data_IF_376898289871
#
_entry.id   IF_376898289871
#
_cell.length_a   1.000
_cell.length_b   1.000
_cell.length_c   1.000
_cell.angle_alpha   90.00
_cell.angle_beta   90.00
_cell.angle_gamma   90.00
#
_symmetry.space_group_name_H-M   'P 1'
#
loop_
_entity.id
_entity.type
_entity.pdbx_description
1 polymer ?
#
# COMPACT_ATOMS: atom_id res chain seq x y z
N UNK A 1 -60.61 -2.26 -47.71
CA UNK A 1 -60.29 -2.32 -46.64
C UNK A 1 -58.26 -2.36 -46.52
N UNK A 2 -57.83 -1.14 -46.54
CA UNK A 2 -56.25 -0.89 -46.18
C UNK A 2 -56.21 -1.58 -44.64
N UNK A 3 -55.59 -2.69 -44.28
CA UNK A 3 -55.03 -3.30 -42.92
C UNK A 3 -53.44 -2.53 -43.02
N UNK A 4 -53.52 -1.50 -41.98
CA UNK A 4 -52.01 -0.79 -41.79
C UNK A 4 -51.62 -1.37 -40.92
N UNK A 5 -50.39 -2.22 -40.92
CA UNK A 5 -49.75 -2.93 -40.23
C UNK A 5 -48.78 -2.07 -39.52
N UNK A 6 -49.07 -1.83 -38.25
CA UNK A 6 -48.28 -0.97 -36.96
C UNK A 6 -46.71 -2.14 -36.90
N UNK A 7 -45.59 -1.70 -37.55
CA UNK A 7 -44.70 -1.80 -37.41
C UNK A 7 -43.93 -1.27 -35.71
N UNK A 8 -44.02 -2.21 -34.53
CA UNK A 8 -43.40 -1.40 -33.22
C UNK A 8 -42.43 -2.24 -33.41
N UNK A 9 -41.44 -0.39 -33.64
CA UNK A 9 -39.69 -1.00 -33.46
C UNK A 9 -39.62 -0.90 -31.87
N UNK A 10 -39.45 -2.01 -31.38
CA UNK A 10 -38.97 -2.11 -30.25
C UNK A 10 -37.31 -1.61 -30.08
N UNK A 11 -37.39 -0.42 -29.34
CA UNK A 11 -36.34 0.47 -29.28
C UNK A 11 -35.71 -0.51 -27.85
N UNK A 12 -34.81 -1.28 -27.99
CA UNK A 12 -33.52 -1.28 -27.10
C UNK A 12 -33.27 -0.66 -26.80
N UNK A 13 -33.27 0.02 -25.36
CA UNK A 13 -33.03 1.15 -24.69
C UNK A 13 -31.69 0.25 -24.51
N UNK A 14 -30.22 0.33 -25.11
CA UNK A 14 -29.09 -0.02 -24.52
C UNK A 14 -28.66 1.10 -23.28
N UNK A 15 -28.62 0.29 -22.14
CA UNK A 15 -27.83 1.17 -20.78
C UNK A 15 -26.86 1.21 -20.97
N UNK A 16 -26.56 2.51 -20.68
CA UNK A 16 -24.66 3.27 -21.01
C UNK A 16 -24.50 2.31 -20.08
N UNK A 17 -22.97 1.62 -20.95
CA UNK A 17 -21.89 0.81 -19.87
C UNK A 17 -21.53 2.01 -18.75
N UNK A 18 -21.35 1.51 -17.87
CA UNK A 18 -20.60 2.02 -16.04
C UNK A 18 -19.20 3.02 -16.74
N UNK A 19 -18.71 4.09 -16.37
CA UNK A 19 -17.92 4.76 -16.61
C UNK A 19 -16.59 4.65 -15.12
N UNK A 20 -17.25 3.34 -13.86
CA UNK A 20 -16.94 4.00 -12.86
C UNK A 20 -15.46 2.69 -12.35
N UNK A 21 -13.99 3.64 -12.31
CA UNK A 21 -13.05 2.93 -12.12
C UNK A 21 -12.28 3.26 -11.39
N UNK A 22 -12.67 3.32 -9.76
CA UNK A 22 -12.07 3.56 -8.56
C UNK A 22 -11.70 2.31 -8.01
N UNK A 23 -10.16 3.14 -7.16
CA UNK A 23 -9.53 1.88 -6.36
C UNK A 23 -9.95 2.43 -4.95
N UNK A 24 -10.84 1.22 -3.96
CA UNK A 24 -11.66 2.00 -3.15
C UNK A 24 -10.43 1.48 -1.80
N UNK A 25 -9.86 0.65 -1.91
CA UNK A 25 -8.53 0.40 -0.65
C UNK A 25 -7.55 -0.54 -1.11
N UNK A 26 -6.43 -0.40 -0.47
CA UNK A 26 -5.15 -1.31 -1.14
C UNK A 26 -4.62 -1.30 0.29
N UNK A 27 -3.74 -2.42 0.51
CA UNK A 27 -3.17 -3.20 1.68
C UNK A 27 -2.14 -4.44 1.26
N UNK A 28 -0.85 -4.16 2.54
CA UNK A 28 -0.45 -5.58 2.38
C UNK A 28 -0.53 -6.15 3.31
N UNK A 29 -1.34 -7.56 3.06
CA UNK A 29 -1.48 -8.14 4.44
C UNK A 29 -0.61 -9.07 4.60
N UNK A 30 -0.05 -9.21 6.58
CA UNK A 30 1.13 -9.91 6.56
C UNK A 30 0.27 -11.70 6.37
N UNK A 31 -0.43 -12.01 6.81
CA UNK A 31 -0.94 -13.41 6.13
C UNK A 31 -0.49 -14.01 5.26
N UNK A 32 -0.29 -13.23 4.12
CA UNK A 32 -0.66 -13.37 2.41
C UNK A 32 1.12 -13.09 2.11
N UNK A 33 2.02 -12.49 3.34
CA UNK A 33 3.36 -11.80 3.07
C UNK A 33 4.36 -12.92 4.14
N UNK A 34 3.73 -13.65 4.26
CA UNK A 34 4.92 -14.69 5.30
C UNK A 34 6.39 -14.45 5.81
N UNK A 35 6.34 -13.94 6.26
CA UNK A 35 8.32 -13.88 6.36
C UNK A 35 9.05 -13.02 5.76
N UNK A 36 8.27 -11.76 5.09
CA UNK A 36 8.49 -10.67 4.23
C UNK A 36 8.42 -9.30 4.75
N UNK A 37 7.26 -9.00 5.34
CA UNK A 37 6.86 -8.12 6.72
C UNK A 37 6.35 -8.42 7.71
N UNK A 38 6.69 -7.14 8.39
CA UNK A 38 6.44 -7.09 10.14
C UNK A 38 4.86 -7.78 10.32
N UNK A 39 4.50 -6.30 10.25
CA UNK A 39 3.15 -5.78 10.16
C UNK A 39 2.06 -5.80 8.96
N UNK A 40 0.71 -6.04 8.81
CA UNK A 40 -0.12 -5.60 7.97
C UNK A 40 0.01 -3.74 7.95
N UNK A 41 0.09 -3.75 6.29
CA UNK A 41 0.38 -2.38 6.16
C UNK A 41 -1.07 -1.36 5.29
N UNK A 42 -1.67 -0.65 5.31
CA UNK A 42 -2.96 -0.15 5.04
C UNK A 42 -1.99 0.94 3.98
N UNK A 43 -2.94 1.37 2.56
CA UNK A 43 -2.28 2.22 2.04
C UNK A 43 -3.27 3.13 1.75
N UNK A 44 -2.43 4.65 1.68
CA UNK A 44 -3.48 5.64 1.76
C UNK A 44 -3.42 5.98 0.80
N UNK A 45 -4.56 6.16 0.16
CA UNK A 45 -5.37 7.25 -0.93
C UNK A 45 -5.11 8.33 -1.06
N UNK A 46 -4.55 8.96 -1.93
CA UNK A 46 -4.57 10.49 -1.87
C UNK A 46 -4.88 10.83 -3.92
N UNK A 47 -6.25 11.31 -4.37
CA UNK A 47 -5.93 11.27 -5.66
C UNK A 47 -5.73 9.72 -6.17
N UNK A 48 -4.59 9.87 -6.99
CA UNK A 48 -4.26 8.70 -7.91
C UNK A 48 -2.93 8.09 -7.36
N UNK A 49 -2.20 8.43 -5.91
CA UNK A 49 -1.38 8.38 -5.34
C UNK A 49 -1.45 7.44 -4.56
N UNK A 50 -1.00 6.03 -4.12
CA UNK A 50 -1.13 5.43 -2.71
C UNK A 50 0.20 5.49 -2.47
N UNK A 51 0.14 5.97 -0.82
CA UNK A 51 1.18 5.72 0.15
C UNK A 51 0.88 4.57 1.03
N UNK A 52 2.23 3.59 0.74
CA UNK A 52 2.17 2.50 1.68
C UNK A 52 3.50 2.46 2.79
N UNK A 53 3.17 2.69 3.82
CA UNK A 53 4.41 3.36 4.94
C UNK A 53 4.59 1.86 5.59
N UNK A 54 6.26 1.39 5.29
CA UNK A 54 6.51 0.27 5.47
C UNK A 54 7.95 0.25 5.98
N UNK A 55 8.15 -0.38 6.37
CA UNK A 55 9.47 -1.27 7.76
C UNK A 55 10.78 -1.33 6.98
N UNK A 56 11.83 -0.31 7.34
CA UNK A 56 13.20 -0.28 6.35
C UNK A 56 13.50 -1.64 6.32
N UNK A 57 12.92 -2.87 7.32
CA UNK A 57 13.33 -4.20 7.23
C UNK A 57 12.70 -5.32 5.93
N UNK A 58 11.68 -4.95 5.89
CA UNK A 58 10.52 -5.65 5.04
C UNK A 58 11.10 -5.77 3.33
N UNK A 59 11.07 -6.81 3.04
CA UNK A 59 11.43 -7.54 1.57
C UNK A 59 10.02 -6.72 0.88
N UNK A 60 10.52 -6.18 0.13
CA UNK A 60 9.70 -5.35 -0.89
C UNK A 60 9.26 -6.01 -1.70
N UNK A 61 10.02 -7.00 -2.30
CA UNK A 61 10.03 -8.09 -3.67
C UNK A 61 8.76 -8.72 -3.19
N UNK A 62 8.44 -9.52 -4.50
CA UNK A 62 6.96 -10.52 -4.79
C UNK A 62 6.34 -10.40 -3.36
N UNK A 63 5.61 -9.03 -3.18
CA UNK A 63 3.91 -8.76 -2.18
C UNK A 63 3.07 -8.96 -2.84
N UNK A 64 2.52 -10.07 -2.20
CA UNK A 64 0.98 -9.72 -2.67
C UNK A 64 0.15 -8.44 -1.62
N UNK A 65 -0.29 -7.82 -2.72
CA UNK A 65 -1.27 -7.01 -2.46
C UNK A 65 -3.07 -7.22 -1.94
N UNK A 66 -3.75 -6.96 -1.25
CA UNK A 66 -4.83 -6.73 -0.97
C UNK A 66 -5.81 -5.17 -0.78
N UNK A 67 -6.41 -5.91 -2.38
CA UNK A 67 -7.21 -4.28 -2.77
C UNK A 67 -8.82 -4.45 -3.05
N UNK A 68 -9.69 -3.51 -2.85
CA UNK A 68 -11.09 -3.31 -3.51
C UNK A 68 -11.09 -2.38 -4.44
N UNK A 69 -11.63 -2.46 -5.81
CA UNK A 69 -12.12 -1.60 -6.90
C UNK A 69 -13.32 -1.66 -7.60
N UNK A 70 -13.61 -0.36 -8.15
CA UNK A 70 -15.12 -0.34 -8.72
C UNK A 70 -14.52 -0.51 -10.06
N UNK A 71 -14.96 -1.25 -11.08
CA UNK A 71 -14.70 -1.36 -12.47
C UNK A 71 -14.43 -3.05 -12.66
N UNK A 72 -14.10 -3.21 -13.68
CA UNK A 72 -14.10 -4.37 -14.53
C UNK A 72 -12.66 -5.35 -14.12
N UNK A 73 -11.63 -4.50 -14.36
CA UNK A 73 -10.58 -5.37 -14.58
C UNK A 73 -9.30 -4.43 -13.94
N UNK A 74 -8.40 -4.93 -13.01
CA UNK A 74 -6.91 -3.88 -12.78
C UNK A 74 -5.46 -4.78 -13.17
N UNK A 75 -5.33 -4.08 -13.63
CA UNK A 75 -3.74 -4.27 -14.07
C UNK A 75 -2.17 -3.93 -13.61
N UNK A 76 -1.55 -4.66 -13.75
CA UNK A 76 0.12 -3.91 -13.63
C UNK A 76 1.14 -4.04 -14.73
N UNK A 77 1.16 -3.63 -15.67
CA UNK A 77 1.84 -3.38 -16.54
C UNK A 77 1.23 -4.48 -17.23
N UNK A 78 -0.04 -4.26 -17.99
CA UNK A 78 -0.47 -5.58 -18.95
C UNK A 78 -0.76 -6.88 -18.47
N UNK A 79 -0.76 -7.16 -17.53
CA UNK A 79 -0.88 -8.44 -16.68
C UNK A 79 -1.77 -8.30 -15.55
N UNK A 80 -3.06 -8.75 -15.21
CA UNK A 80 -3.82 -8.98 -14.81
C UNK A 80 -3.95 -9.14 -13.30
N UNK A 81 -4.53 -7.94 -12.19
CA UNK A 81 -3.83 -8.41 -10.91
C UNK A 81 -5.19 -9.33 -10.29
N UNK A 82 -4.99 -9.80 -9.29
CA UNK A 82 -5.85 -10.79 -8.06
C UNK A 82 -5.87 -10.54 -7.02
N UNK A 83 -6.57 -9.85 -6.20
CA UNK A 83 -6.80 -9.25 -4.78
C UNK A 83 -6.22 -10.84 -3.58
N UNK A 84 -5.30 -10.52 -3.14
CA UNK A 84 -4.65 -11.60 -2.41
C UNK A 84 -3.79 -12.64 -2.70
N UNK A 85 -3.92 -12.62 -4.24
CA UNK A 85 -3.27 -13.54 -5.22
C UNK A 85 -1.61 -13.11 -5.62
N UNK A 86 -1.82 -12.19 -6.67
CA UNK A 86 -1.11 -11.82 -7.68
C UNK A 86 0.21 -10.76 -6.69
N UNK A 87 1.06 -11.64 -6.91
CA UNK A 87 2.60 -10.66 -6.35
C UNK A 87 3.21 -10.16 -7.34
N UNK A 88 3.70 -8.56 -7.03
CA UNK A 88 4.74 -7.59 -7.64
C UNK A 88 6.00 -7.19 -6.70
N UNK A 89 6.66 -6.50 -7.62
CA UNK A 89 8.10 -5.61 -6.41
C UNK A 89 7.48 -4.18 -6.18
N UNK A 90 7.45 -4.32 -4.80
CA UNK A 90 7.50 -2.95 -4.42
C UNK A 90 8.75 -1.93 -4.15
N UNK A 91 9.96 -2.06 -4.45
CA UNK A 91 10.87 -1.69 -4.74
C UNK A 91 10.61 -0.39 -5.13
N UNK A 92 9.87 -0.38 -6.50
CA UNK A 92 9.74 1.20 -7.40
C UNK A 92 8.58 1.24 -7.18
N UNK A 93 8.33 2.93 -7.40
CA UNK A 93 6.58 2.63 -7.65
C UNK A 93 6.20 2.19 -8.58
N UNK A 94 5.26 1.32 -8.59
CA UNK A 94 4.07 0.67 -9.12
C UNK A 94 2.93 1.58 -9.68
N UNK A 95 2.48 0.84 -11.26
CA UNK A 95 1.62 1.74 -11.99
C UNK A 95 0.60 0.96 -11.89
N UNK A 96 -0.75 0.89 -11.06
CA UNK A 96 -2.06 -0.12 -11.55
C UNK A 96 -2.98 0.91 -12.30
N UNK A 97 -3.70 0.32 -13.01
CA UNK A 97 -4.78 0.20 -13.76
C UNK A 97 -5.87 -0.01 -13.39
N UNK A 98 -7.18 0.57 -13.74
CA UNK A 98 -8.35 -0.14 -12.83
C UNK A 98 -9.42 0.85 -14.36
N UNK A 99 -10.09 -0.58 -14.97
CA UNK A 99 -10.42 -0.83 -16.37
C UNK A 99 -11.93 -0.20 -15.94
N UNK A 100 -12.86 0.44 -16.57
CA UNK A 100 -14.18 0.63 -16.51
C UNK A 100 -15.13 -0.33 -17.62
N UNK A 101 -16.40 -0.82 -17.83
CA UNK A 101 -17.08 -1.51 -18.13
C UNK A 101 -16.84 -0.49 -19.97
N UNK A 102 -16.80 1.07 -20.08
CA UNK A 102 -17.03 1.42 -20.95
C UNK A 102 -15.67 1.16 -21.82
N UNK A 103 -14.32 0.80 -21.60
CA UNK A 103 -12.97 0.78 -21.87
C UNK A 103 -12.41 2.28 -21.25
N UNK A 104 -12.98 3.15 -20.31
CA UNK A 104 -12.19 3.80 -20.18
C UNK A 104 -11.49 3.61 -18.79
N UNK A 105 -10.15 3.72 -18.75
CA UNK A 105 -9.52 3.40 -17.83
C UNK A 105 -8.77 4.92 -16.82
N UNK A 106 -8.29 4.32 -15.30
CA UNK A 106 -7.66 5.73 -14.41
C UNK A 106 -6.83 4.77 -13.59
N UNK A 107 -5.49 5.57 -13.64
CA UNK A 107 -4.16 4.99 -13.42
C UNK A 107 -3.65 5.50 -11.71
N UNK A 108 -3.45 4.23 -11.08
CA UNK A 108 -2.86 4.75 -9.87
C UNK A 108 -1.17 4.62 -9.85
N UNK A 109 -0.70 5.40 -9.10
CA UNK A 109 0.75 4.49 -8.55
C UNK A 109 0.91 4.79 -6.87
N UNK A 110 1.56 3.46 -6.56
CA UNK A 110 1.72 2.66 -5.67
C UNK A 110 3.11 3.34 -5.11
N UNK A 111 3.24 4.13 -3.89
CA UNK A 111 4.43 4.50 -3.42
C UNK A 111 4.90 3.86 -2.09
N UNK A 112 6.21 3.45 -2.15
CA UNK A 112 6.85 2.82 -0.69
C UNK A 112 7.31 4.03 0.12
N UNK A 113 6.92 4.29 1.20
CA UNK A 113 7.72 5.14 2.09
C UNK A 113 8.22 4.45 3.42
N UNK A 114 9.83 4.19 3.27
CA UNK A 114 10.02 3.47 4.27
C UNK A 114 10.34 4.30 5.72
N UNK A 115 9.47 3.25 6.92
CA UNK A 115 10.05 4.08 8.19
C UNK A 115 10.96 4.55 8.75
N UNK A 116 11.50 5.35 9.12
CA UNK A 116 12.77 5.72 9.40
C UNK A 116 13.25 4.39 10.83
N UNK A 117 13.92 3.74 10.95
CA UNK A 117 14.24 3.22 12.56
C UNK A 117 13.76 3.99 13.54
N UNK A 118 13.33 3.89 14.57
CA UNK A 118 13.67 4.08 16.14
C UNK A 118 15.09 4.28 16.30
N UNK A 119 15.96 5.07 16.10
CA UNK A 119 17.46 4.96 16.36
C UNK A 119 17.29 5.36 18.18
N UNK A 120 17.36 4.28 19.09
CA UNK A 120 18.19 4.89 20.10
C UNK A 120 19.67 5.49 20.32
N UNK A 121 19.32 6.93 20.35
CA UNK A 121 20.72 7.50 19.81
C UNK A 121 21.19 7.90 21.72
N UNK A 122 20.65 7.92 22.56
CA UNK A 122 21.22 8.34 23.91
C UNK A 122 20.19 7.47 25.06
N UNK A 123 21.19 6.99 26.19
CA UNK A 123 20.57 6.65 27.40
C UNK A 123 20.90 6.79 28.30
N UNK A 124 20.91 6.42 29.44
CA UNK A 124 21.13 7.34 30.82
C UNK A 124 20.55 6.56 31.75
N UNK A 125 21.72 6.12 32.36
CA UNK A 125 21.33 5.82 33.83
C UNK A 125 21.85 6.85 35.13
N UNK A 126 20.82 7.20 35.91
CA UNK A 126 20.61 7.73 36.84
C UNK A 126 21.20 7.98 38.25
N UNK A 127 22.04 8.38 38.94
CA UNK A 127 22.71 7.88 39.68
C UNK A 127 21.29 7.98 41.22
N UNK A 128 20.71 8.58 40.81
CA UNK A 128 19.31 8.84 42.21
C UNK A 128 18.52 7.57 42.48
N UNK A 129 18.50 6.92 40.65
CA UNK A 129 17.77 5.62 40.51
C UNK A 129 18.82 4.19 40.66
N UNK A 130 19.84 4.59 41.20
CA UNK A 130 21.12 3.84 41.47
C UNK A 130 22.00 3.68 42.00
N UNK A 131 21.81 3.35 43.18
CA UNK A 131 22.64 3.92 44.70
C UNK A 131 24.09 3.27 44.64
N UNK A 132 24.50 2.52 43.61
CA UNK A 132 25.85 1.92 43.59
C UNK A 132 26.47 3.04 42.84
N UNK A 133 26.37 3.61 41.72
CA UNK A 133 26.01 4.90 41.04
C UNK A 133 27.43 5.90 41.58
N UNK A 134 28.01 6.66 41.29
CA UNK A 134 29.38 7.53 41.94
C UNK A 134 28.63 9.06 41.27
N UNK A 135 28.35 8.72 39.70
CA UNK A 135 27.81 9.90 39.09
C UNK A 135 26.82 9.41 38.31
N UNK A 136 26.25 10.28 37.38
CA UNK A 136 24.89 9.85 35.78
C UNK A 136 26.39 9.35 35.19
N UNK A 137 25.40 8.69 34.55
CA UNK A 137 26.02 7.82 33.37
C UNK A 137 25.36 8.21 31.97
N UNK A 138 25.62 8.84 30.84
CA UNK A 138 25.42 9.12 29.41
C UNK A 138 25.67 8.27 28.67
N UNK A 139 25.29 7.46 27.91
CA UNK A 139 25.93 6.61 26.78
C UNK A 139 25.24 7.39 25.16
N UNK A 140 25.77 7.36 24.48
CA UNK A 140 25.47 8.00 23.12
C UNK A 140 26.03 6.66 21.95
N UNK A 141 24.83 6.58 21.15
CA UNK A 141 25.34 5.27 20.36
C UNK A 141 25.40 6.08 19.03
N UNK A 142 26.88 5.85 18.57
CA UNK A 142 26.83 6.09 17.39
C UNK A 142 27.68 4.95 16.28
N UNK A 143 26.99 5.06 15.74
CA UNK A 143 27.52 3.80 14.31
C UNK A 143 26.86 2.69 14.68
N UNK A 144 26.08 2.06 15.67
CA UNK A 144 26.33 0.82 16.15
C UNK A 144 26.71 0.28 17.78
N UNK A 145 27.90 1.64 17.73
CA UNK A 145 28.68 1.55 19.09
C UNK A 145 28.33 1.95 20.47
N UNK A 146 28.55 1.69 21.36
CA UNK A 146 28.22 2.30 22.37
C UNK A 146 29.23 2.85 22.88
N UNK A 147 28.99 4.37 23.38
CA UNK A 147 29.77 5.16 23.95
C UNK A 147 29.42 5.70 25.26
N UNK A 148 30.07 5.48 26.07
CA UNK A 148 29.66 5.72 27.55
C UNK A 148 30.62 6.87 28.02
N UNK A 149 30.21 8.28 28.72
CA UNK A 149 30.94 8.93 29.15
C UNK A 149 30.37 9.40 31.39
N UNK A 150 31.31 9.53 31.39
CA UNK A 150 31.69 9.87 33.29
C UNK A 150 31.23 11.56 33.52
N UNK A 151 29.85 12.24 33.84
CA UNK A 151 30.04 13.35 34.17
C UNK A 151 30.00 13.53 35.44
#
# INVERSE_FOLDING_TARGET
>A
MIILLLLSACKDEETPLSSTKQLISFSIQKSDNQGKIKNDVRGSIKGNVITLSMDQYDDLKSLIATFKYEGTSVSVNGVGQESGITSNDFSRPLMILVEAEDGSREQYTVEVVLKDAQVLSEFRFLRKDNALLTADVSCTIEDETIVSSYT
#
